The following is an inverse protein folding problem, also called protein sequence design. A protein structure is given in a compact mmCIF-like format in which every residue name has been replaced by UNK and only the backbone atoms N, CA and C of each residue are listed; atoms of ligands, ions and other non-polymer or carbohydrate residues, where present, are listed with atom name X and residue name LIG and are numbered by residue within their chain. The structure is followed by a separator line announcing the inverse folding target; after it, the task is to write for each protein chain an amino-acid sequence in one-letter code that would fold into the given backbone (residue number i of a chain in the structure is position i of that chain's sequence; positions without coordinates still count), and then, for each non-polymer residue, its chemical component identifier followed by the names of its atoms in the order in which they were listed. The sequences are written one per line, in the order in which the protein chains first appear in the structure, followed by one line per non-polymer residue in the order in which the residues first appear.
data_IF_044330094604
#
_entry.id   IF_044330094604
#
_cell.length_a   1.000
_cell.length_b   1.000
_cell.length_c   1.000
_cell.angle_alpha   90.00
_cell.angle_beta   90.00
_cell.angle_gamma   90.00
#
_symmetry.space_group_name_H-M   'P 1'
#
loop_
_entity.id
_entity.type
_entity.pdbx_description
1 polymer ?
#
# COMPACT_ATOMS: atom_id res chain seq x y z
N UNK A 1 -7.73 -14.50 -6.95
CA UNK A 1 -6.50 -15.00 -6.99
C UNK A 1 -6.00 -14.13 -5.81
N UNK A 2 -4.97 -15.49 -4.76
CA UNK A 2 -4.90 -14.80 -3.35
C UNK A 2 -3.28 -14.91 -3.15
N UNK A 3 -3.22 -13.62 -2.69
CA UNK A 3 -1.42 -13.14 -2.55
C UNK A 3 -0.62 -13.39 -1.59
N UNK A 4 0.76 -13.90 -1.45
CA UNK A 4 1.30 -14.29 -0.08
C UNK A 4 1.28 -12.94 0.46
N UNK A 5 1.36 -12.38 1.53
CA UNK A 5 1.72 -11.64 2.59
C UNK A 5 2.62 -11.59 3.73
N UNK A 6 3.70 -10.86 3.61
CA UNK A 6 4.82 -11.25 4.43
C UNK A 6 4.63 -9.93 4.98
N UNK A 7 3.96 -9.90 6.57
CA UNK A 7 3.77 -8.81 7.48
C UNK A 7 4.73 -8.00 8.70
N UNK A 8 5.31 -7.37 8.86
CA UNK A 8 6.96 -7.34 9.78
C UNK A 8 6.17 -6.17 10.38
N UNK A 9 6.16 -6.27 11.83
CA UNK A 9 5.63 -5.04 12.20
C UNK A 9 6.66 -4.61 13.70
N UNK A 10 7.39 -3.51 13.25
CA UNK A 10 8.31 -3.03 14.04
C UNK A 10 7.56 -1.44 14.89
N UNK A 11 6.56 -1.79 14.89
CA UNK A 11 5.34 -0.31 14.98
C UNK A 11 3.95 -1.33 16.36
N UNK A 12 3.85 -0.50 16.90
CA UNK A 12 2.68 -0.66 17.79
C UNK A 12 1.33 0.02 17.07
N UNK A 13 0.38 -0.43 17.41
CA UNK A 13 -1.03 0.10 17.15
C UNK A 13 -1.00 -0.68 15.42
N UNK A 14 -0.98 -1.35 15.02
CA UNK A 14 -0.98 -1.69 13.72
C UNK A 14 -2.25 -2.89 13.63
N UNK A 15 -3.16 -2.49 12.09
CA UNK A 15 -3.90 -4.13 12.16
C UNK A 15 -3.63 -4.72 11.83
N UNK A 16 -4.51 -5.82 12.16
CA UNK A 16 -4.33 -7.61 12.17
C UNK A 16 -4.01 -8.24 10.27
N UNK A 17 -3.34 -8.83 10.79
CA UNK A 17 -2.70 -9.71 9.34
C UNK A 17 -4.17 -10.30 7.98
N UNK A 18 -5.51 -10.27 8.97
CA UNK A 18 -6.60 -10.38 8.34
C UNK A 18 -7.06 -9.29 7.22
N UNK A 19 -6.53 -8.23 8.00
CA UNK A 19 -6.98 -6.99 7.19
C UNK A 19 -6.18 -6.55 6.07
N UNK A 20 -4.69 -6.77 6.38
CA UNK A 20 -3.73 -6.55 5.36
C UNK A 20 -4.07 -7.41 4.32
N UNK A 21 -4.95 -8.75 4.40
CA UNK A 21 -4.87 -9.77 3.34
C UNK A 21 -6.39 -9.31 2.60
N UNK A 22 -7.06 -8.99 3.27
CA UNK A 22 -8.34 -8.20 2.52
C UNK A 22 -8.10 -7.16 2.07
N UNK A 23 -7.61 -6.25 2.40
CA UNK A 23 -7.16 -5.08 1.66
C UNK A 23 -6.20 -5.31 0.62
N UNK A 24 -5.19 -6.22 0.42
CA UNK A 24 -4.51 -5.72 -0.98
C UNK A 24 -5.19 -7.23 -1.63
N UNK A 25 -5.74 -8.34 -1.00
CA UNK A 25 -6.44 -9.13 -2.44
C UNK A 25 -8.02 -8.16 -3.18
N UNK A 26 -8.57 -7.28 -2.36
CA UNK A 26 -9.32 -6.28 -2.92
C UNK A 26 -8.92 -5.22 -4.08
N UNK A 27 -7.52 -5.45 -3.91
CA UNK A 27 -6.65 -4.43 -5.24
C UNK A 27 -6.75 -5.65 -6.48
N UNK A 28 -6.37 -6.70 -5.96
CA UNK A 28 -5.91 -7.31 -7.40
C UNK A 28 -7.50 -8.00 -7.83
N UNK A 29 -8.64 -7.61 -6.88
CA UNK A 29 -10.00 -8.27 -7.38
C UNK A 29 -10.29 -7.03 -8.93
N UNK A 30 -9.96 -5.97 -8.47
CA UNK A 30 -9.92 -4.53 -9.32
C UNK A 30 -8.74 -4.76 -10.17
N UNK A 31 -7.70 -5.40 -10.74
CA UNK A 31 -6.95 -5.08 -11.64
C UNK A 31 -6.68 -6.16 -12.34
N UNK A 32 -5.61 -6.05 -13.18
CA UNK A 32 -5.40 -7.11 -14.04
C UNK A 32 -4.48 -7.80 -13.50
N UNK A 33 -4.11 -9.45 -13.21
CA UNK A 33 -3.36 -10.54 -12.45
C UNK A 33 -2.22 -10.09 -12.74
N UNK A 34 -1.28 -9.96 -11.59
CA UNK A 34 0.31 -8.98 -11.86
C UNK A 34 0.78 -10.14 -12.08
N UNK A 35 0.53 -11.42 -11.91
CA UNK A 35 1.85 -12.54 -12.52
C UNK A 35 1.05 -13.54 -13.46
N UNK A 36 1.51 -14.54 -14.19
CA UNK A 36 1.29 -15.62 -14.73
C UNK A 36 0.30 -16.85 -14.15
N UNK A 37 -1.18 -17.64 -14.14
CA UNK A 37 -1.76 -18.39 -13.67
C UNK A 37 -1.41 -19.10 -12.67
N UNK A 38 -0.07 -18.98 -12.64
CA UNK A 38 0.73 -20.57 -12.39
C UNK A 38 1.29 -20.07 -11.13
N UNK A 39 1.57 -18.78 -11.25
CA UNK A 39 2.18 -17.91 -10.36
C UNK A 39 1.78 -17.28 -9.11
N UNK A 40 1.48 -16.94 -7.71
CA UNK A 40 1.57 -16.47 -7.05
C UNK A 40 1.83 -15.52 -6.67
N UNK A 41 1.43 -13.81 -6.52
CA UNK A 41 1.56 -12.39 -6.21
C UNK A 41 2.24 -13.12 -4.90
N UNK A 42 3.18 -12.09 -4.36
CA UNK A 42 4.16 -12.10 -3.41
C UNK A 42 4.51 -10.38 -2.50
N UNK A 43 4.20 -9.62 -1.79
CA UNK A 43 4.74 -8.82 -1.43
C UNK A 43 4.90 -9.13 0.21
N UNK A 44 5.85 -7.66 0.69
CA UNK A 44 5.90 -7.65 1.78
C UNK A 44 5.29 -6.13 2.60
N UNK A 45 4.55 -6.05 3.75
CA UNK A 45 4.21 -5.13 4.23
C UNK A 45 4.83 -4.84 5.01
N UNK A 46 5.68 -3.87 5.64
CA UNK A 46 6.38 -3.76 7.02
C UNK A 46 6.04 -2.54 7.36
N UNK A 47 5.21 -2.64 8.36
CA UNK A 47 4.95 -1.29 9.77
C UNK A 47 6.01 -0.86 10.34
N UNK A 48 6.30 0.45 10.42
CA UNK A 48 7.62 1.20 11.22
C UNK A 48 7.23 2.33 12.23
N UNK A 49 7.96 2.75 12.59
CA UNK A 49 8.63 3.57 13.72
C UNK A 49 8.62 5.18 12.77
N UNK A 50 8.71 6.32 13.73
CA UNK A 50 9.00 7.78 12.75
C UNK A 50 10.42 7.37 12.51
N UNK A 51 11.36 6.87 12.83
CA UNK A 51 13.08 6.90 13.07
C UNK A 51 13.48 6.21 11.71
N UNK A 52 12.74 4.97 11.72
CA UNK A 52 12.69 4.11 10.39
C UNK A 52 12.66 4.79 9.37
N UNK A 53 11.57 5.45 9.01
CA UNK A 53 10.67 5.89 7.90
C UNK A 53 11.35 6.97 7.49
N UNK A 54 11.71 8.17 8.87
CA UNK A 54 12.51 9.09 8.22
C UNK A 54 14.19 8.57 7.67
N UNK A 55 15.08 7.86 8.07
CA UNK A 55 16.23 7.41 7.83
C UNK A 55 15.88 6.50 6.06
N UNK A 56 14.54 6.14 6.16
CA UNK A 56 14.31 5.68 4.84
C UNK A 56 13.81 6.65 3.52
N UNK A 57 13.21 7.35 3.48
CA UNK A 57 12.65 8.37 3.12
C UNK A 57 13.94 9.23 2.68
N UNK A 58 14.95 9.59 4.05
CA UNK A 58 16.06 10.21 3.18
C UNK A 58 16.79 9.56 2.06
N UNK A 59 17.12 8.30 2.49
CA UNK A 59 18.20 7.89 2.09
C UNK A 59 17.43 7.28 0.33
N UNK A 60 16.19 7.02 -0.15
CA UNK A 60 16.00 6.53 -0.80
C UNK A 60 15.15 7.80 -2.04
N UNK A 61 14.57 8.49 -0.91
CA UNK A 61 13.47 9.45 -1.87
C UNK A 61 14.36 11.12 -1.57
N UNK A 62 15.21 10.87 -0.92
CA UNK A 62 16.04 11.87 -0.83
C UNK A 62 15.36 13.58 -0.10
N UNK A 63 14.41 13.00 0.37
CA UNK A 63 13.57 13.95 1.27
C UNK A 63 13.54 14.52 2.71
N UNK A 64 13.69 15.36 3.43
CA UNK A 64 13.67 15.57 4.85
C UNK A 64 11.96 14.67 5.59
N UNK A 65 12.53 14.12 6.98
CA UNK A 65 11.12 13.54 7.67
C UNK A 65 10.67 12.87 7.45
N UNK A 66 9.55 12.02 8.19
CA UNK A 66 9.06 10.65 7.87
C UNK A 66 7.28 11.36 7.07
N UNK A 67 7.23 10.12 5.84
CA UNK A 67 6.18 10.21 5.24
C UNK A 67 5.05 9.12 5.56
N UNK A 68 3.70 8.78 5.02
CA UNK A 68 2.88 7.86 5.10
C UNK A 68 3.27 6.18 5.24
N UNK A 69 3.40 6.27 3.73
CA UNK A 69 3.50 5.01 3.28
C UNK A 69 5.01 5.78 1.92
N UNK A 70 5.64 4.41 1.54
CA UNK A 70 6.49 3.70 0.68
C UNK A 70 6.41 2.35 -0.18
N UNK A 71 6.12 2.49 -1.58
CA UNK A 71 6.65 1.27 -1.98
C UNK A 71 7.80 1.23 -2.84
N UNK A 72 8.20 -0.08 -2.90
CA UNK A 72 9.32 -0.57 -3.70
C UNK A 72 9.09 -1.51 -4.31
N UNK A 73 8.64 -0.98 -5.87
CA UNK A 73 8.28 -2.39 -6.54
C UNK A 73 9.90 -3.01 -6.95
N UNK A 74 9.53 -4.08 -7.23
CA UNK A 74 10.70 -4.80 -8.44
C UNK A 74 10.73 -4.82 -9.75
N UNK A 75 11.99 -5.28 -10.74
CA UNK A 75 11.78 -5.38 -11.55
C UNK A 75 10.68 -6.34 -12.55
N UNK A 76 9.55 -5.96 -13.13
CA UNK A 76 9.21 -6.06 -13.62
C UNK A 76 9.09 -7.73 -14.23
N UNK A 77 10.58 -8.57 -14.77
CA UNK A 77 10.80 -9.23 -15.26
C UNK A 77 11.18 -10.52 -13.78
N UNK A 78 11.61 -9.33 -13.04
CA UNK A 78 11.25 -10.86 -11.42
C UNK A 78 10.00 -10.87 -11.46
N UNK A 79 8.91 -9.69 -11.17
CA UNK A 79 7.67 -9.91 -10.54
C UNK A 79 7.04 -11.75 -11.62
N UNK A 80 7.16 -11.09 -13.29
CA UNK A 80 6.87 -12.54 -14.10
C UNK A 80 7.47 -13.90 -13.78
N UNK A 81 8.17 -13.56 -13.52
CA UNK A 81 9.10 -14.94 -12.54
C UNK A 81 9.06 -15.84 -11.78
N UNK A 82 8.78 -14.98 -10.22
CA UNK A 82 8.52 -15.31 -9.25
C UNK A 82 7.04 -15.26 -8.57
N UNK A 83 6.66 -14.32 -8.95
CA UNK A 83 5.45 -13.74 -8.48
C UNK A 83 5.98 -12.26 -7.19
N UNK A 84 7.08 -11.93 -7.08
CA UNK A 84 7.35 -11.54 -6.34
C UNK A 84 7.34 -9.38 -6.67
N UNK A 85 6.39 -9.34 -6.20
CA UNK A 85 6.13 -7.41 -6.62
C UNK A 85 6.94 -6.34 -5.79
N UNK A 86 7.37 -6.70 -4.23
CA UNK A 86 8.00 -5.69 -4.01
C UNK A 86 7.74 -5.10 -1.83
N UNK A 87 8.18 -3.94 -1.73
CA UNK A 87 7.77 -4.22 -0.69
C UNK A 87 6.89 -2.85 0.00
N UNK A 88 6.13 -2.53 1.14
CA UNK A 88 5.28 -1.93 1.35
C UNK A 88 5.34 -0.73 2.68
N UNK A 89 6.36 -0.14 2.83
CA UNK A 89 6.84 0.32 4.42
C UNK A 89 5.60 1.49 4.63
N UNK A 90 4.64 1.54 5.70
CA UNK A 90 4.21 2.19 6.32
C UNK A 90 4.10 2.89 7.90
N UNK A 91 4.43 3.78 7.85
CA UNK A 91 4.98 4.27 8.98
C UNK A 91 3.68 4.98 10.21
N UNK A 92 3.26 3.75 11.21
CA UNK A 92 2.40 3.79 12.10
C UNK A 92 2.07 4.87 12.68
N UNK A 93 2.71 5.73 13.28
CA UNK A 93 2.80 7.45 13.62
C UNK A 93 2.29 8.12 12.97
N UNK A 94 2.58 7.84 11.98
CA UNK A 94 1.99 9.36 10.65
C UNK A 94 0.75 9.13 10.47
N UNK A 95 0.04 7.33 10.30
CA UNK A 95 -1.32 6.97 9.90
C UNK A 95 -1.85 7.74 10.67
N UNK A 96 -1.53 7.31 12.56
CA UNK A 96 -2.77 7.49 13.55
C UNK A 96 -2.58 9.35 13.45
N UNK A 97 -1.74 9.81 13.30
CA UNK A 97 -1.58 11.36 13.18
C UNK A 97 -2.64 11.70 12.11
N UNK A 98 -2.13 11.60 11.21
CA UNK A 98 -3.21 12.15 9.42
C UNK A 98 -4.55 11.61 10.07
N UNK A 99 -4.93 10.43 10.68
CA UNK A 99 -6.27 10.13 10.66
C UNK A 99 -6.73 10.96 11.68
N UNK A 100 -6.44 11.42 12.84
CA UNK A 100 -7.03 12.39 13.99
C UNK A 100 -7.51 13.71 13.05
N UNK A 101 -6.22 13.96 12.47
CA UNK A 101 -5.96 15.36 11.97
C UNK A 101 -7.30 15.55 10.69
N UNK A 102 -7.72 14.54 10.14
CA UNK A 102 -8.34 14.43 8.99
C UNK A 102 -9.68 14.22 9.35
N UNK A 103 -10.16 13.51 10.69
CA UNK A 103 -10.92 13.06 11.51
C UNK A 103 -11.61 11.98 10.68
N UNK A 104 -10.90 10.97 10.19
CA UNK A 104 -11.26 9.69 9.58
C UNK A 104 -10.82 8.70 10.86
N UNK A 105 -11.41 7.33 10.27
CA UNK A 105 -11.59 6.01 11.37
C UNK A 105 -10.03 5.46 10.97
N UNK A 106 -9.15 5.67 11.75
CA UNK A 106 -7.81 5.21 11.59
C UNK A 106 -7.77 3.69 10.67
N UNK A 107 -8.36 2.85 11.03
CA UNK A 107 -8.68 1.31 10.16
C UNK A 107 -8.58 2.07 8.80
N UNK A 108 -9.85 2.64 8.51
CA UNK A 108 -9.77 3.37 6.64
C UNK A 108 -8.64 3.67 6.02
N UNK A 109 -8.26 4.61 7.04
CA UNK A 109 -6.76 5.26 6.34
C UNK A 109 -5.46 4.06 6.53
N UNK A 110 -5.57 3.25 7.25
CA UNK A 110 -4.71 2.27 6.92
C UNK A 110 -5.33 1.59 5.64
N UNK A 111 -6.43 1.11 5.77
CA UNK A 111 -6.99 0.38 4.21
C UNK A 111 -6.61 1.27 3.11
N UNK A 112 -6.78 2.76 3.20
CA UNK A 112 -6.35 3.73 1.78
C UNK A 112 -4.82 3.42 1.53
N UNK A 113 -3.93 3.82 2.49
CA UNK A 113 -2.59 3.22 2.55
C UNK A 113 -2.12 2.61 1.81
N UNK A 114 -2.87 0.80 2.55
CA UNK A 114 -2.62 0.02 1.76
C UNK A 114 -2.58 -0.52 0.25
N UNK A 115 -3.90 -0.19 0.13
CA UNK A 115 -4.21 -0.39 -1.43
C UNK A 115 -3.84 0.70 -1.84
N UNK A 116 -3.53 1.87 -1.58
CA UNK A 116 -2.58 2.80 -2.72
C UNK A 116 -0.98 2.18 -2.81
N UNK A 117 -0.07 1.91 -1.71
CA UNK A 117 0.93 1.05 -1.80
C UNK A 117 0.69 0.35 -2.66
N UNK A 118 0.31 -1.26 -2.49
CA UNK A 118 -0.36 -2.17 -3.72
C UNK A 118 -0.14 -1.82 -4.78
N UNK A 119 -1.33 -0.73 -5.38
CA UNK A 119 -1.46 -0.09 -6.64
C UNK A 119 -0.15 0.09 -7.29
N UNK A 120 0.41 1.50 -6.54
CA UNK A 120 2.21 1.49 -6.67
C UNK A 120 2.88 0.07 -7.53
N UNK A 121 2.53 -1.02 -6.01
CA UNK A 121 3.75 -2.54 -6.69
C UNK A 121 3.18 -2.51 -8.56
N UNK A 122 2.24 -2.00 -8.34
CA UNK A 122 1.41 -2.73 -9.79
C UNK A 122 1.61 -1.90 -10.95
N UNK A 123 2.27 -1.09 -10.82
CA UNK A 123 2.97 -0.11 -11.65
C UNK A 123 2.03 1.55 -11.89
N UNK A 124 0.89 1.35 -11.38
CA UNK A 124 -0.02 2.61 -10.91
C UNK A 124 0.70 3.62 -10.46
N UNK A 125 0.64 5.24 -11.04
CA UNK A 125 1.35 6.27 -10.22
C UNK A 125 0.44 7.53 -10.45
N UNK A 126 1.14 8.74 -9.88
CA UNK A 126 0.29 9.56 -9.83
C UNK A 126 1.01 10.96 -10.37
N UNK A 127 2.20 10.27 -10.65
CA UNK A 127 2.89 11.97 -11.63
C UNK A 127 2.02 12.63 -12.31
N UNK A 128 1.62 12.13 -13.22
CA UNK A 128 0.71 13.24 -14.31
C UNK A 128 -0.94 13.21 -14.00
N UNK A 129 -1.44 13.88 -14.32
CA UNK A 129 -2.68 13.99 -13.93
C UNK A 129 -3.90 13.02 -14.66
N UNK A 130 -3.35 12.32 -15.35
CA UNK A 130 -4.42 11.42 -16.05
C UNK A 130 -4.33 10.33 -15.81
N UNK A 131 -2.82 9.53 -15.11
CA UNK A 131 -2.53 8.76 -14.13
C UNK A 131 -3.47 9.01 -12.86
N UNK A 132 -2.69 10.41 -12.10
CA UNK A 132 -3.50 10.46 -10.78
C UNK A 132 -4.85 10.50 -10.80
N UNK A 133 -6.13 10.67 -12.04
CA UNK A 133 -7.02 10.54 -12.06
C UNK A 133 -7.57 8.51 -11.56
N UNK A 134 -6.56 8.07 -13.03
CA UNK A 134 -6.96 7.15 -13.10
C UNK A 134 -6.40 6.43 -11.45
N UNK A 135 -5.61 6.32 -10.85
CA UNK A 135 -4.85 5.74 -9.26
C UNK A 135 -6.56 6.34 -8.27
N UNK A 136 -6.79 7.46 -8.31
CA UNK A 136 -7.66 7.38 -7.38
C UNK A 136 -9.08 7.03 -7.57
N UNK A 137 -9.48 6.86 -8.97
CA UNK A 137 -10.70 6.35 -9.54
C UNK A 137 -10.50 4.91 -8.97
N UNK A 138 -9.47 3.99 -8.82
CA UNK A 138 -9.58 2.92 -8.72
C UNK A 138 -9.45 2.35 -7.47
N UNK A 139 -8.68 3.82 -6.38
CA UNK A 139 -8.89 3.67 -4.73
C UNK A 139 -10.27 3.62 -4.22
N UNK A 140 -10.68 4.91 -5.08
CA UNK A 140 -12.03 5.24 -4.58
C UNK A 140 -12.89 3.51 -4.97
N UNK A 141 -13.24 3.02 -5.91
CA UNK A 141 -13.85 2.06 -6.11
C UNK A 141 -13.18 0.39 -5.13
N UNK A 142 -12.02 0.24 -5.20
CA UNK A 142 -11.67 -1.04 -4.11
C UNK A 142 -11.96 -0.77 -2.92
N UNK A 143 -11.63 0.53 -2.10
CA UNK A 143 -12.30 0.90 -0.85
C UNK A 143 -13.53 0.66 -0.22
N UNK A 144 -14.51 1.39 -2.06
CA UNK A 144 -15.94 1.00 -1.65
C UNK A 144 -16.24 -0.42 -1.74
N UNK A 145 -15.48 -1.10 -2.20
CA UNK A 145 -16.17 -2.33 -2.09
C UNK A 145 -15.96 -3.29 -1.09
N UNK A 146 -15.00 -2.51 -0.04
CA UNK A 146 -14.82 -3.05 1.22
C UNK A 146 -16.03 -1.91 2.31
N UNK A 147 -16.91 -1.48 1.74
CA UNK A 147 -17.56 -0.39 2.52
C UNK A 147 -16.57 0.48 3.11
N UNK A 148 -15.72 1.03 2.85
CA UNK A 148 -15.09 2.00 3.12
C UNK A 148 -15.10 3.18 2.32
N UNK A 149 -15.68 4.47 3.09
CA UNK A 149 -15.91 6.05 2.36
C UNK A 149 -14.63 6.13 1.41
N UNK A 150 -14.87 7.15 0.80
CA UNK A 150 -13.90 7.78 -0.10
C UNK A 150 -13.05 8.80 0.13
N UNK A 151 -12.15 8.51 0.46
CA UNK A 151 -10.87 8.96 1.25
C UNK A 151 -10.64 10.60 0.41
N UNK A 152 -10.88 11.10 -0.59
CA UNK A 152 -10.67 12.19 -1.07
C UNK A 152 -11.88 13.03 -1.36
N UNK A 153 -13.23 12.76 -0.38
CA UNK A 153 -14.41 13.48 0.00
C UNK A 153 -14.08 14.15 0.96
#
# INVERSE_FOLDING_TARGET
MTAAIHIDRDAEATPADEAFELWVNAVFDHTPAPTPSEISPELSIRCVELDEMTDVNSRFRQKAGATNVLSFPVDPDLTEKTGLLGDILICAPVVTDEAEQQGKDVSHHWAHLTVHGTLHLLGFDHIEDDQAQQMEALEIAILNSLTIPNPYA
#
